data_IF_936641580749
#
_entry.id   IF_936641580749
#
_cell.length_a   1.000
_cell.length_b   1.000
_cell.length_c   1.000
_cell.angle_alpha   90.00
_cell.angle_beta   90.00
_cell.angle_gamma   90.00
#
_symmetry.space_group_name_H-M   'P 1'
#
loop_
_entity.id
_entity.type
_entity.pdbx_description
1 polymer ?
#
# COMPACT_ATOMS: atom_id res chain seq x y z
N UNK A 1 -8.39 -10.02 16.89
CA UNK A 1 -8.35 -9.42 15.20
C UNK A 1 -7.22 -8.07 15.04
N UNK A 2 -5.93 -8.28 14.73
CA UNK A 2 -4.92 -7.72 14.55
C UNK A 2 -5.04 -6.92 13.14
N UNK A 3 -4.95 -5.57 13.61
CA UNK A 3 -4.90 -4.85 12.09
C UNK A 3 -3.76 -3.90 11.74
N UNK A 4 -3.01 -4.07 10.77
CA UNK A 4 -1.97 -3.11 10.36
C UNK A 4 -2.66 -1.36 10.36
N UNK A 5 -2.40 -0.33 10.88
CA UNK A 5 -3.50 0.73 10.97
C UNK A 5 -2.85 1.60 9.58
N UNK A 6 -1.39 0.79 9.55
CA UNK A 6 -0.59 2.22 8.21
C UNK A 6 0.21 1.15 7.44
N UNK A 7 -0.48 1.54 6.14
CA UNK A 7 0.39 0.59 4.93
C UNK A 7 0.19 1.33 3.49
N UNK A 8 1.40 1.62 3.17
CA UNK A 8 1.01 1.83 1.62
C UNK A 8 1.35 0.93 0.50
N UNK A 9 0.70 1.35 -0.64
CA UNK A 9 0.90 0.92 -1.98
C UNK A 9 0.82 1.89 -3.23
N UNK A 10 1.55 1.04 -4.01
CA UNK A 10 2.16 2.43 -5.34
C UNK A 10 1.93 1.58 -6.28
N UNK A 11 2.21 1.91 -7.12
CA UNK A 11 3.22 2.08 -8.76
C UNK A 11 3.81 2.90 -9.03
N UNK A 12 5.05 2.43 -8.79
CA UNK A 12 6.46 3.76 -8.87
C UNK A 12 6.56 3.84 -10.11
N UNK A 13 6.65 5.58 -10.06
CA UNK A 13 6.77 6.44 -10.61
C UNK A 13 7.51 7.57 -10.38
N UNK A 14 8.90 7.49 -10.94
CA UNK A 14 10.18 8.80 -10.68
C UNK A 14 9.73 9.86 -10.49
N UNK A 15 8.84 10.55 -11.36
CA UNK A 15 7.90 11.86 -10.94
C UNK A 15 7.30 12.25 -9.45
N UNK A 16 6.40 11.24 -9.58
CA UNK A 16 5.05 11.24 -8.57
C UNK A 16 5.90 10.86 -7.44
N UNK A 17 6.35 10.09 -7.08
CA UNK A 17 7.17 9.80 -5.98
C UNK A 17 8.71 10.41 -5.64
N UNK A 18 8.67 11.66 -5.93
CA UNK A 18 9.96 12.30 -5.96
C UNK A 18 10.91 11.99 -4.26
N UNK A 19 9.91 11.78 -3.44
CA UNK A 19 10.70 11.74 -2.44
C UNK A 19 11.33 10.33 -2.36
N UNK A 20 11.11 9.10 -3.33
CA UNK A 20 11.88 8.09 -3.05
C UNK A 20 13.52 8.39 -3.70
N UNK A 21 14.22 8.40 -2.88
CA UNK A 21 15.84 9.28 -3.52
C UNK A 21 16.12 7.70 -4.11
N UNK A 22 17.75 7.96 -4.50
CA UNK A 22 18.59 6.56 -4.95
C UNK A 22 18.88 5.93 -3.80
N UNK A 23 19.20 6.48 -2.39
CA UNK A 23 19.69 5.85 -1.37
C UNK A 23 18.50 4.65 -0.95
N UNK A 24 17.33 4.67 -1.60
CA UNK A 24 16.20 3.69 -0.59
C UNK A 24 15.61 3.27 -2.40
N UNK A 25 16.49 2.49 -3.10
CA UNK A 25 16.35 1.73 -3.90
C UNK A 25 15.33 0.82 -4.16
N UNK A 26 15.29 0.07 -2.39
CA UNK A 26 14.68 -1.39 -2.28
C UNK A 26 12.71 -0.78 -2.81
N UNK A 27 12.55 1.29 -2.15
CA UNK A 27 11.14 1.50 -2.62
C UNK A 27 10.92 1.66 -3.93
N UNK A 28 12.17 1.81 -5.22
CA UNK A 28 11.81 2.13 -6.29
C UNK A 28 11.34 0.56 -7.11
N UNK A 29 9.72 0.60 -6.55
CA UNK A 29 9.21 -0.66 -7.39
C UNK A 29 8.02 -0.87 -7.32
N UNK A 30 7.16 -1.73 -7.57
CA UNK A 30 5.80 -1.34 -7.67
C UNK A 30 5.34 -2.45 -6.36
N UNK A 31 4.40 -2.03 -5.39
CA UNK A 31 4.44 -2.37 -4.08
C UNK A 31 2.80 -2.41 -3.67
N UNK A 32 2.40 -3.54 -4.13
CA UNK A 32 0.90 -4.62 -4.03
C UNK A 32 0.33 -5.15 -3.20
N UNK A 33 -1.13 -5.84 -3.69
CA UNK A 33 -1.43 -6.09 -1.80
C UNK A 33 -0.30 -7.50 -1.92
N UNK A 34 -0.56 -7.85 -3.14
CA UNK A 34 0.11 -9.50 -3.41
C UNK A 34 1.70 -9.76 -2.69
N UNK A 35 2.13 -9.01 -2.76
CA UNK A 35 3.69 -8.68 -1.80
C UNK A 35 3.65 -8.99 -0.48
N UNK A 36 2.88 -8.33 0.05
CA UNK A 36 2.36 -8.43 1.51
C UNK A 36 1.73 -9.39 2.25
N UNK A 37 0.51 -9.85 1.31
CA UNK A 37 0.03 -11.15 1.89
C UNK A 37 0.22 -12.29 2.64
N UNK A 38 1.77 -12.98 2.38
CA UNK A 38 2.18 -13.86 2.66
C UNK A 38 2.83 -13.38 3.85
N UNK A 39 3.33 -12.04 4.15
CA UNK A 39 3.67 -11.35 5.37
C UNK A 39 2.85 -10.60 6.20
N UNK A 40 1.49 -10.49 6.03
CA UNK A 40 0.19 -10.03 6.88
C UNK A 40 0.20 -11.65 8.01
N UNK A 41 0.03 -13.07 6.65
CA UNK A 41 -0.49 -13.89 7.32
C UNK A 41 0.98 -15.00 8.07
N UNK A 42 1.76 -14.74 8.13
CA UNK A 42 3.16 -15.15 8.99
C UNK A 42 2.88 -14.30 10.08
N UNK A 43 2.70 -13.54 10.05
CA UNK A 43 3.03 -12.16 11.51
C UNK A 43 1.71 -12.40 12.20
N UNK A 44 0.49 -13.21 11.72
CA UNK A 44 -0.89 -13.02 12.63
C UNK A 44 -1.78 -11.35 12.58
N UNK A 45 -1.64 -10.97 11.19
CA UNK A 45 -1.64 -9.80 10.98
C UNK A 45 -3.47 -10.10 9.78
N UNK A 46 -5.01 -9.62 10.77
CA UNK A 46 -5.83 -9.98 9.90
C UNK A 46 -6.28 -9.49 8.85
N UNK A 47 -5.84 -8.40 9.00
CA UNK A 47 -6.13 -7.00 7.65
C UNK A 47 -4.95 -5.66 8.15
N UNK A 48 -5.45 -4.75 6.91
CA UNK A 48 -4.44 -3.31 7.17
C UNK A 48 -5.54 -2.61 6.63
N UNK A 49 -5.08 -1.23 7.07
CA UNK A 49 -5.43 0.00 6.70
C UNK A 49 -4.39 0.57 5.46
N UNK A 50 -5.28 1.05 4.30
CA UNK A 50 -4.13 1.51 2.68
C UNK A 50 -4.42 3.16 3.16
N UNK A 51 -3.07 3.69 3.18
CA UNK A 51 -3.41 5.31 3.44
C UNK A 51 -2.45 5.55 2.55
N UNK A 52 -2.96 6.92 1.88
CA UNK A 52 -2.29 7.53 0.37
C UNK A 52 -0.48 8.05 0.95
N UNK A 53 -0.30 7.89 -0.50
CA UNK A 53 1.01 8.33 -0.16
C UNK A 53 1.62 9.45 -1.23
N UNK A 54 0.95 10.00 -1.64
CA UNK A 54 1.18 11.07 -2.60
C UNK A 54 -1.09 11.65 -2.26
N UNK A 55 -0.53 12.70 -2.66
CA UNK A 55 -1.81 13.83 -2.86
C UNK A 55 -2.59 13.86 -4.17
N UNK A 56 -2.66 13.08 -4.80
CA UNK A 56 -3.66 12.75 -5.91
C UNK A 56 -4.81 12.49 -5.71
N UNK A 57 -5.80 13.00 -6.43
CA UNK A 57 -7.29 11.83 -6.23
C UNK A 57 -6.78 10.63 -6.79
N UNK A 58 -6.57 10.39 -8.04
CA UNK A 58 -5.92 9.13 -9.01
C UNK A 58 -5.43 7.81 -7.51
N UNK A 59 -4.93 8.40 -6.62
CA UNK A 59 -4.62 7.69 -5.35
C UNK A 59 -5.81 7.30 -4.80
N UNK A 60 -6.30 8.42 -4.29
CA UNK A 60 -7.51 7.94 -3.42
C UNK A 60 -8.50 6.57 -3.92
N UNK A 61 -8.61 7.17 -5.63
CA UNK A 61 -9.31 5.81 -6.19
C UNK A 61 -8.95 4.32 -6.39
N UNK A 62 -7.41 4.45 -6.63
CA UNK A 62 -6.42 3.58 -6.53
C UNK A 62 -6.26 2.68 -5.27
N UNK A 63 -6.74 3.12 -4.11
CA UNK A 63 -6.68 2.39 -2.78
C UNK A 63 -7.98 1.87 -2.31
N UNK A 64 -9.15 2.98 -2.87
CA UNK A 64 -10.66 2.02 -2.89
C UNK A 64 -11.08 0.76 -3.03
N UNK A 65 -9.99 1.10 -4.84
CA UNK A 65 -10.11 -0.29 -5.82
C UNK A 65 -9.60 -1.21 -5.03
N UNK A 66 -8.40 -1.40 -4.47
CA UNK A 66 -8.00 -2.35 -4.18
C UNK A 66 -8.82 -3.07 -2.82
N UNK A 67 -9.09 -1.71 -1.92
CA UNK A 67 -10.15 -2.62 -0.83
C UNK A 67 -11.23 -2.63 -1.38
N UNK A 68 -11.95 -2.74 -2.32
CA UNK A 68 -12.75 -3.21 -3.21
C UNK A 68 -12.58 -4.93 -3.31
N UNK A 69 -11.46 -4.73 -3.45
CA UNK A 69 -10.91 -6.17 -4.57
C UNK A 69 -9.77 -7.00 -4.05
N UNK A 70 -9.36 -6.24 -2.60
CA UNK A 70 -8.56 -7.27 -1.84
C UNK A 70 -9.46 -7.78 -0.10
N UNK A 71 -9.71 -8.65 0.46
CA UNK A 71 -10.95 -8.50 1.58
C UNK A 71 -9.71 -8.36 2.92
N UNK A 72 -8.32 -8.70 2.80
CA UNK A 72 -7.85 -8.42 3.89
C UNK A 72 -7.11 -6.33 4.53
N UNK A 73 -7.80 -6.18 2.71
CA UNK A 73 -8.18 -4.20 3.03
C UNK A 73 -9.47 -3.89 3.70
N UNK A 74 -9.04 -3.38 5.07
CA UNK A 74 -10.42 -3.38 5.72
C UNK A 74 -10.53 -1.55 5.81
N UNK A 75 -9.74 -1.07 5.15
CA UNK A 75 -10.22 0.81 4.86
C UNK A 75 -9.13 1.06 4.25
N UNK A 76 -9.48 2.26 3.56
CA UNK A 76 -8.56 3.21 3.01
C UNK A 76 -9.17 4.61 3.18
N UNK A 77 -7.68 5.67 3.45
CA UNK A 77 -7.92 6.80 3.77
C UNK A 77 -6.87 7.92 2.85
#
# INVERSE_FOLDING_TARGET
MTIDSHVHFWKFNRTRDAWITDDMKVLQQDYLPEHLSLTLKRNGVDGLVAIQASQEEVETRFLCELAKTHPEIMGCL
#
